data_IF_366534233147
#
_entry.id   IF_366534233147
#
_cell.length_a   1.000
_cell.length_b   1.000
_cell.length_c   1.000
_cell.angle_alpha   90.00
_cell.angle_beta   90.00
_cell.angle_gamma   90.00
#
_symmetry.space_group_name_H-M   'P 1'
#
loop_
_entity.id
_entity.type
_entity.pdbx_description
1 polymer ?
#
# COMPACT_ATOMS: atom_id res chain seq x y z
N UNK A 1 7.83 23.18 69.00
CA UNK A 1 7.18 23.42 67.91
C UNK A 1 7.56 23.60 66.23
N UNK A 2 8.92 24.46 65.98
CA UNK A 2 9.01 24.87 64.62
C UNK A 2 9.34 23.45 63.52
N UNK A 3 10.37 22.76 64.51
CA UNK A 3 10.87 21.52 63.82
C UNK A 3 9.61 20.24 63.24
N UNK A 4 8.94 20.17 64.23
CA UNK A 4 7.67 19.06 64.08
C UNK A 4 7.00 19.46 63.06
N UNK A 5 6.08 20.59 63.07
CA UNK A 5 5.80 21.21 61.56
C UNK A 5 6.38 20.94 60.70
N UNK A 6 7.53 21.41 60.29
CA UNK A 6 8.53 21.25 59.09
C UNK A 6 8.47 19.84 58.51
N UNK A 7 8.75 18.89 59.70
CA UNK A 7 8.71 17.68 59.17
C UNK A 7 7.57 17.26 58.91
N UNK A 8 6.41 17.53 59.30
CA UNK A 8 4.88 16.86 58.83
C UNK A 8 4.66 17.95 57.46
N UNK A 9 5.10 18.96 57.57
CA UNK A 9 5.19 19.45 55.78
C UNK A 9 5.59 19.05 55.24
N UNK A 10 6.83 18.47 55.22
CA UNK A 10 7.75 17.81 54.39
C UNK A 10 7.57 16.61 53.74
N UNK A 11 6.88 15.57 55.08
CA UNK A 11 5.86 14.36 54.48
C UNK A 11 4.45 14.59 54.03
N UNK A 12 3.64 15.54 53.96
CA UNK A 12 2.86 15.75 53.06
C UNK A 12 3.38 16.21 51.94
N UNK A 13 3.97 17.07 51.58
CA UNK A 13 4.51 17.44 50.28
C UNK A 13 5.01 16.25 50.03
N UNK A 14 5.80 15.45 50.19
CA UNK A 14 5.93 14.15 49.79
C UNK A 14 4.68 12.55 49.55
N UNK A 15 4.07 13.02 50.42
CA UNK A 15 2.89 12.22 49.90
C UNK A 15 1.69 12.63 48.53
N UNK A 16 1.85 14.25 48.45
CA UNK A 16 1.08 14.33 47.66
C UNK A 16 2.24 14.23 45.92
N UNK A 17 3.21 13.91 46.15
CA UNK A 17 3.93 13.69 44.67
C UNK A 17 4.57 11.95 44.56
N UNK A 18 3.88 11.70 45.79
CA UNK A 18 4.02 10.15 45.72
C UNK A 18 2.59 9.13 45.04
N UNK A 19 1.66 10.13 44.43
CA UNK A 19 0.61 9.17 43.94
C UNK A 19 0.09 9.24 42.43
N UNK A 20 1.49 9.64 41.77
CA UNK A 20 1.24 9.98 40.18
C UNK A 20 1.24 8.37 39.88
N UNK A 21 0.17 7.19 39.82
CA UNK A 21 0.42 6.90 38.59
C UNK A 21 0.00 6.73 37.15
N UNK A 22 0.81 6.68 37.04
CA UNK A 22 2.09 6.27 35.35
C UNK A 22 0.78 5.64 34.88
N UNK A 23 -0.19 5.13 35.13
CA UNK A 23 -1.21 3.91 34.17
C UNK A 23 -2.18 4.83 34.23
N UNK A 24 -2.24 6.17 35.08
CA UNK A 24 -3.10 7.10 34.64
C UNK A 24 -3.13 8.53 33.73
N UNK A 25 -1.60 8.36 33.40
CA UNK A 25 -0.94 9.47 32.28
C UNK A 25 -1.52 9.02 31.02
N UNK A 26 -2.59 10.37 30.73
CA UNK A 26 -3.13 10.37 29.36
C UNK A 26 -2.39 10.61 28.69
N UNK A 27 -1.25 10.67 28.51
CA UNK A 27 -0.06 10.79 27.41
C UNK A 27 0.63 9.78 27.59
N UNK A 28 -0.41 8.77 26.43
CA UNK A 28 0.38 7.54 25.72
C UNK A 28 1.95 7.49 25.73
N UNK A 29 3.07 6.90 26.05
CA UNK A 29 4.15 6.82 25.28
C UNK A 29 4.18 6.46 23.70
N UNK A 30 5.01 7.39 23.10
CA UNK A 30 5.02 6.98 21.51
C UNK A 30 5.32 5.60 21.15
N UNK A 31 4.41 4.95 20.85
CA UNK A 31 4.54 3.78 19.83
C UNK A 31 5.96 3.90 18.62
N UNK A 32 6.87 2.77 18.54
CA UNK A 32 7.10 2.93 17.87
C UNK A 32 6.55 2.61 16.39
N UNK A 33 7.58 3.11 15.24
CA UNK A 33 6.86 3.11 13.88
C UNK A 33 7.80 2.43 12.80
N UNK A 34 7.45 1.91 11.37
CA UNK A 34 7.73 1.60 10.72
C UNK A 34 6.67 1.94 9.39
N UNK A 35 7.49 1.91 8.21
CA UNK A 35 6.89 2.39 6.64
C UNK A 35 7.82 1.63 6.07
N UNK A 36 7.00 1.61 4.38
CA UNK A 36 7.34 1.06 3.37
C UNK A 36 7.49 2.10 2.55
N UNK A 37 8.91 2.12 1.89
CA UNK A 37 8.89 2.67 0.40
C UNK A 37 8.77 2.01 -0.98
N UNK A 38 8.26 2.06 -1.50
CA UNK A 38 8.02 1.49 -2.76
C UNK A 38 8.49 2.26 -4.19
N UNK A 39 9.16 1.24 -4.54
CA UNK A 39 9.34 1.89 -6.14
C UNK A 39 9.63 0.82 -7.39
N UNK A 40 8.86 2.17 -8.30
CA UNK A 40 9.52 1.14 -9.57
C UNK A 40 11.03 0.89 -10.20
N UNK A 41 11.89 -0.03 -10.22
CA UNK A 41 12.98 -0.46 -10.37
C UNK A 41 13.56 0.27 -12.11
N UNK A 42 14.53 1.18 -11.75
CA UNK A 42 15.20 1.68 -12.55
C UNK A 42 14.27 2.78 -12.73
N UNK A 43 13.86 3.41 -11.88
CA UNK A 43 13.11 4.55 -12.24
C UNK A 43 14.03 5.49 -11.13
N UNK A 44 14.71 6.78 -11.25
CA UNK A 44 15.38 7.79 -10.74
C UNK A 44 14.32 8.38 -9.41
N UNK A 45 14.63 8.29 -8.28
CA UNK A 45 14.02 9.21 -6.79
C UNK A 45 14.21 10.72 -7.66
N UNK A 46 13.00 10.93 -7.99
CA UNK A 46 13.42 13.02 -8.28
C UNK A 46 12.24 12.92 -6.91
N UNK A 47 12.26 14.19 -6.59
CA UNK A 47 11.71 15.22 -5.50
C UNK A 47 10.28 14.74 -4.83
N UNK A 48 9.60 13.80 -5.47
CA UNK A 48 8.38 13.27 -5.24
C UNK A 48 8.37 12.05 -4.72
N UNK A 49 8.18 11.47 -3.47
CA UNK A 49 7.89 10.13 -3.17
C UNK A 49 6.49 9.82 -3.83
N UNK A 50 6.13 9.01 -5.03
CA UNK A 50 5.30 8.59 -5.48
C UNK A 50 6.19 8.88 -7.03
N UNK A 51 6.87 7.98 -7.75
CA UNK A 51 7.64 8.03 -8.49
C UNK A 51 6.78 7.62 -9.50
N UNK A 52 6.15 8.85 -10.47
CA UNK A 52 5.20 8.98 -11.77
C UNK A 52 4.51 7.75 -11.70
N UNK A 53 2.55 7.83 -11.40
CA UNK A 53 1.59 7.07 -11.86
C UNK A 53 2.06 6.56 -13.22
N UNK A 54 2.02 5.58 -13.86
CA UNK A 54 2.27 4.88 -14.99
C UNK A 54 3.80 4.83 -15.21
N UNK A 55 4.96 4.76 -14.29
CA UNK A 55 6.15 4.77 -14.57
C UNK A 55 6.74 3.97 -15.46
N UNK A 56 6.39 2.75 -15.09
CA UNK A 56 6.10 1.45 -16.15
C UNK A 56 4.66 0.84 -16.54
N UNK A 57 4.57 0.35 -17.69
CA UNK A 57 3.79 -0.16 -18.27
C UNK A 57 3.56 -1.52 -18.70
N UNK A 58 2.27 -2.66 -18.51
CA UNK A 58 2.71 -3.48 -19.27
C UNK A 58 2.32 -3.52 -20.80
N UNK A 59 2.65 -4.11 -21.40
CA UNK A 59 2.81 -3.97 -23.11
C UNK A 59 1.35 -4.66 -23.31
N UNK A 60 1.14 -4.01 -24.47
CA UNK A 60 -0.51 -4.05 -25.14
C UNK A 60 0.07 -5.94 -26.18
N UNK A 61 1.04 -6.14 -25.78
CA UNK A 61 1.58 -7.70 -26.55
C UNK A 61 2.54 -8.15 -26.41
N UNK A 62 3.08 -9.23 -26.32
CA UNK A 62 4.02 -10.12 -26.17
C UNK A 62 4.16 -10.03 -24.72
N UNK A 63 3.09 -9.98 -24.23
CA UNK A 63 2.25 -10.25 -22.43
C UNK A 63 2.62 -11.60 -21.71
N UNK A 64 3.26 -12.60 -22.30
CA UNK A 64 3.71 -13.90 -21.55
C UNK A 64 5.41 -13.45 -20.91
N UNK A 65 6.03 -12.87 -21.86
CA UNK A 65 7.30 -12.67 -21.72
C UNK A 65 7.65 -11.18 -20.71
N UNK A 66 6.30 -10.57 -20.74
CA UNK A 66 6.67 -9.02 -20.08
C UNK A 66 6.56 -9.03 -18.12
N UNK A 67 7.07 -8.62 -17.60
CA UNK A 67 7.16 -8.34 -16.33
C UNK A 67 7.07 -6.83 -16.12
N UNK A 68 6.75 -6.38 -14.57
CA UNK A 68 7.49 -4.69 -14.26
C UNK A 68 8.09 -5.24 -12.96
N UNK A 69 9.75 -4.80 -13.03
CA UNK A 69 10.31 -4.90 -12.02
C UNK A 69 10.21 -3.73 -10.82
N UNK A 70 10.24 -4.02 -9.69
CA UNK A 70 9.71 -3.08 -8.46
C UNK A 70 10.79 -3.39 -7.46
N UNK A 71 10.55 -2.52 -6.66
CA UNK A 71 11.90 -2.34 -5.34
C UNK A 71 11.20 -1.51 -3.80
N UNK A 72 11.38 -2.52 -2.80
CA UNK A 72 10.58 -1.79 -1.88
C UNK A 72 11.68 -1.89 -0.82
N UNK A 73 12.05 -0.78 0.14
CA UNK A 73 12.47 -1.04 1.62
C UNK A 73 11.25 -0.41 2.35
N UNK A 74 11.84 -1.09 3.67
CA UNK A 74 11.31 -0.59 5.22
C UNK A 74 12.38 0.39 5.68
N UNK A 75 11.64 1.48 6.35
CA UNK A 75 12.62 2.09 7.27
C UNK A 75 11.70 2.30 8.68
N UNK A 76 11.95 2.17 9.57
CA UNK A 76 12.34 2.10 11.21
C UNK A 76 12.96 3.46 11.18
N UNK A 77 12.80 3.85 12.02
CA UNK A 77 13.66 5.73 12.24
C UNK A 77 14.25 5.07 14.13
N UNK A 78 13.20 5.15 14.90
CA UNK A 78 13.80 4.73 16.18
C UNK A 78 14.30 3.21 15.83
N UNK A 79 14.67 2.56 15.60
CA UNK A 79 15.32 1.44 15.15
C UNK A 79 14.58 0.29 16.51
N UNK A 80 13.03 0.60 16.77
CA UNK A 80 12.53 -0.50 17.58
C UNK A 80 12.47 -1.49 17.44
N UNK A 81 11.69 -1.46 15.91
CA UNK A 81 11.41 -2.49 15.08
C UNK A 81 11.84 -3.36 14.08
N UNK A 82 11.90 -4.26 13.97
CA UNK A 82 12.65 -4.82 12.86
C UNK A 82 11.37 -5.50 12.20
N UNK A 83 11.28 -5.65 10.51
CA UNK A 83 10.22 -6.02 9.54
C UNK A 83 10.71 -7.73 8.82
N UNK A 84 9.44 -8.52 9.38
CA UNK A 84 9.92 -9.89 9.29
C UNK A 84 9.38 -10.60 8.24
N UNK A 85 8.23 -9.57 7.74
CA UNK A 85 7.20 -10.38 6.48
C UNK A 85 6.97 -8.64 6.01
N UNK A 86 7.02 -8.84 4.49
CA UNK A 86 6.02 -8.13 3.32
C UNK A 86 5.35 -8.95 2.93
N UNK A 87 4.06 -8.36 2.62
CA UNK A 87 2.64 -8.97 2.07
C UNK A 87 2.62 -7.45 0.81
N UNK A 88 3.00 -8.07 -0.22
CA UNK A 88 3.02 -7.25 -1.65
C UNK A 88 1.27 -7.86 -2.31
N UNK A 89 0.31 -6.67 -2.25
CA UNK A 89 -1.17 -7.29 -3.14
C UNK A 89 -0.89 -6.25 -4.40
N UNK A 90 -1.68 -6.87 -5.00
CA UNK A 90 -2.13 -5.74 -6.31
C UNK A 90 -3.50 -6.20 -6.47
N UNK A 91 -3.86 -4.71 -6.65
CA UNK A 91 -5.92 -5.22 -7.20
C UNK A 91 -5.76 -3.90 -8.62
N UNK A 92 -6.71 -5.17 -9.16
CA UNK A 92 -6.91 -4.98 -10.41
C UNK A 92 -8.08 -3.92 -10.91
N UNK A 93 -7.88 -2.80 -11.23
CA UNK A 93 -9.05 -1.97 -11.27
C UNK A 93 -9.63 -2.11 -13.31
N UNK A 94 -10.58 -2.23 -13.35
CA UNK A 94 -11.72 -2.55 -15.01
C UNK A 94 -12.58 -1.29 -14.96
N UNK A 95 -12.45 -0.39 -15.79
CA UNK A 95 -13.08 0.85 -16.48
C UNK A 95 -14.12 0.09 -17.44
N UNK A 96 -15.71 0.39 -16.55
CA UNK A 96 -16.69 0.05 -17.86
C UNK A 96 -17.93 1.26 -17.94
N UNK A 97 -18.69 0.65 -19.21
CA UNK A 97 -19.91 2.17 -18.88
C UNK A 97 -21.06 0.83 -18.45
N UNK A 98 -21.78 1.83 -17.68
CA UNK A 98 -23.20 1.62 -16.86
C UNK A 98 -24.33 1.88 -17.70
N UNK A 99 -25.18 0.75 -17.63
CA UNK A 99 -26.71 0.99 -18.53
C UNK A 99 -26.65 2.19 -18.86
N UNK A 100 -26.63 2.92 -17.84
CA UNK A 100 -26.87 4.47 -17.88
C UNK A 100 -25.97 5.39 -18.69
N UNK A 101 -24.88 4.81 -19.26
CA UNK A 101 -23.97 5.12 -20.06
C UNK A 101 -22.78 5.95 -19.23
N UNK A 102 -22.92 5.92 -17.98
CA UNK A 102 -21.73 6.37 -17.00
C UNK A 102 -20.60 6.13 -16.91
N UNK A 103 -19.54 6.00 -17.53
CA UNK A 103 -18.29 5.68 -17.13
C UNK A 103 -18.23 5.26 -15.33
N UNK A 104 -17.91 4.02 -15.40
CA UNK A 104 -17.12 3.53 -13.89
C UNK A 104 -16.15 2.93 -13.67
N UNK A 105 -16.15 2.56 -12.58
CA UNK A 105 -14.53 1.60 -12.32
C UNK A 105 -15.11 0.42 -11.34
N UNK A 106 -14.30 -0.25 -11.31
CA UNK A 106 -14.59 -1.67 -10.24
C UNK A 106 -13.23 -2.28 -9.91
N UNK A 107 -13.33 -2.17 -8.25
CA UNK A 107 -12.31 -2.92 -8.05
C UNK A 107 -12.41 -4.66 -7.80
N UNK A 108 -11.52 -5.44 -8.97
CA UNK A 108 -11.73 -6.47 -8.80
C UNK A 108 -11.20 -7.91 -7.22
N UNK A 109 -10.30 -7.00 -6.63
CA UNK A 109 -9.82 -7.55 -5.68
C UNK A 109 -10.47 -7.11 -4.60
N UNK A 110 -11.41 -6.10 -4.59
CA UNK A 110 -11.91 -5.43 -2.79
C UNK A 110 -11.19 -4.92 -2.12
N UNK A 111 -9.83 -4.17 -2.94
CA UNK A 111 -8.68 -3.78 -1.87
C UNK A 111 -7.23 -4.59 -2.07
N UNK A 112 -6.94 -5.71 -2.94
CA UNK A 112 -6.36 -6.12 -3.33
C UNK A 112 -6.22 -7.71 -3.15
N UNK A 113 -5.38 -8.57 -3.92
CA UNK A 113 -5.24 -10.01 -3.49
C UNK A 113 -3.38 -10.00 -3.35
N UNK A 114 -3.10 -10.94 -2.67
CA UNK A 114 -1.83 -11.25 -2.45
C UNK A 114 -0.69 -11.84 -3.83
N UNK A 115 0.13 -11.16 -4.06
CA UNK A 115 0.59 -11.19 -5.48
C UNK A 115 2.44 -12.21 -5.00
N UNK A 116 2.52 -10.99 -4.10
CA UNK A 116 4.01 -11.46 -3.25
C UNK A 116 3.87 -11.51 -2.25
N UNK A 117 5.03 -12.39 -0.87
CA UNK A 117 5.05 -12.33 -0.09
C UNK A 117 6.69 -12.38 -0.28
N UNK A 118 7.60 -11.67 0.96
CA UNK A 118 8.92 -11.55 1.35
C UNK A 118 9.28 -11.99 2.73
N UNK A 119 9.41 -13.48 2.98
CA UNK A 119 9.05 -13.99 4.84
C UNK A 119 10.45 -13.50 5.01
N UNK A 120 11.35 -13.31 4.35
CA UNK A 120 12.98 -12.76 4.93
C UNK A 120 13.28 -11.40 4.44
N UNK A 121 12.69 -10.05 5.00
CA UNK A 121 13.04 -8.68 3.91
C UNK A 121 14.30 -8.88 4.12
N UNK A 122 15.20 -8.05 3.43
CA UNK A 122 16.76 -7.26 3.89
C UNK A 122 16.60 -6.58 4.93
N UNK A 123 17.45 -5.70 5.72
CA UNK A 123 18.14 -5.00 7.01
C UNK A 123 16.97 -3.53 6.58
N UNK A 124 17.10 -3.03 7.73
CA UNK A 124 16.51 -1.68 7.66
C UNK A 124 17.41 -0.52 6.64
N UNK A 125 16.24 0.14 5.69
CA UNK A 125 16.48 0.90 4.19
C UNK A 125 17.31 0.33 3.73
N UNK A 126 17.41 -1.23 3.66
CA UNK A 126 17.62 -1.72 1.88
C UNK A 126 16.84 -2.22 1.36
N UNK A 127 17.09 -2.43 0.00
CA UNK A 127 15.96 -2.88 -0.81
C UNK A 127 15.76 -4.24 -0.62
N UNK A 128 14.62 -4.55 -1.33
CA UNK A 128 13.81 -5.90 -1.61
C UNK A 128 13.45 -6.02 -3.10
N UNK A 129 13.95 -6.70 -3.98
CA UNK A 129 12.92 -6.32 -5.24
C UNK A 129 11.83 -7.88 -5.61
N UNK A 130 11.38 -7.39 -6.30
CA UNK A 130 10.20 -8.24 -6.40
C UNK A 130 9.75 -7.81 -8.27
N UNK A 131 8.87 -8.53 -8.30
CA UNK A 131 8.38 -8.70 -10.26
C UNK A 131 7.03 -8.83 -10.06
N UNK A 132 6.23 -8.03 -10.78
CA UNK A 132 4.82 -8.90 -11.33
C UNK A 132 5.13 -8.69 -12.60
N UNK A 133 4.03 -10.01 -13.20
CA UNK A 133 3.76 -10.21 -14.72
C UNK A 133 2.15 -10.96 -14.73
N UNK A 134 2.09 -9.94 -16.49
CA UNK A 134 0.53 -10.15 -16.60
C UNK A 134 0.06 -11.63 -16.66
N UNK A 135 0.89 -12.92 -16.00
CA UNK A 135 0.35 -13.91 -16.03
C UNK A 135 0.39 -14.07 -14.54
N UNK A 136 0.84 -13.77 -13.46
CA UNK A 136 0.21 -13.86 -12.01
C UNK A 136 -0.62 -12.50 -11.59
N UNK A 137 -0.85 -11.76 -12.72
CA UNK A 137 -2.35 -10.72 -11.97
C UNK A 137 -3.40 -11.57 -13.11
N UNK A 138 -3.32 -12.33 -14.41
CA UNK A 138 -4.38 -13.14 -14.65
C UNK A 138 -4.82 -14.27 -13.59
N UNK A 139 -3.65 -14.78 -12.98
CA UNK A 139 -4.01 -16.30 -12.12
C UNK A 139 -5.01 -15.36 -10.60
N UNK A 140 -4.39 -14.24 -10.50
CA UNK A 140 -5.42 -14.14 -9.28
C UNK A 140 -6.48 -13.80 -9.58
N UNK A 141 -7.01 -12.99 -10.95
CA UNK A 141 -8.14 -12.74 -11.06
C UNK A 141 -8.79 -13.37 -12.69
N UNK A 142 -8.86 -14.18 -12.95
CA UNK A 142 -9.35 -15.26 -14.40
C UNK A 142 -10.92 -15.61 -13.87
N UNK A 143 -10.89 -15.44 -12.35
CA UNK A 143 -12.18 -15.91 -12.00
C UNK A 143 -13.28 -14.78 -11.21
N UNK A 144 -12.78 -13.52 -11.34
CA UNK A 144 -13.15 -12.38 -10.92
C UNK A 144 -14.67 -12.28 -11.91
N UNK A 145 -15.76 -11.84 -11.13
CA UNK A 145 -16.79 -11.50 -12.14
C UNK A 145 -17.07 -10.42 -11.61
N UNK A 146 -18.60 -9.61 -12.14
CA UNK A 146 -18.96 -8.08 -12.35
C UNK A 146 -20.02 -8.28 -12.66
N UNK A 147 -21.35 -7.58 -11.81
CA UNK A 147 -22.54 -7.01 -12.56
C UNK A 147 -22.50 -5.57 -13.07
N UNK A 148 -21.79 -5.71 -14.22
CA UNK A 148 -22.05 -4.63 -15.04
C UNK A 148 -23.13 -4.03 -15.25
N UNK A 149 -24.17 -4.79 -15.45
CA UNK A 149 -25.64 -4.11 -15.50
C UNK A 149 -26.32 -4.17 -14.22
N UNK A 150 -25.59 -4.15 -13.29
CA UNK A 150 -26.26 -4.43 -11.82
C UNK A 150 -27.15 -5.37 -11.23
N UNK A 151 -27.37 -6.99 -12.23
CA UNK A 151 -27.98 -7.64 -12.13
C UNK A 151 -27.32 -8.73 -11.92
N UNK A 152 -26.68 -9.12 -13.66
CA UNK A 152 -25.80 -10.27 -14.26
C UNK A 152 -24.45 -10.61 -13.64
N UNK A 153 -24.44 -11.42 -13.30
CA UNK A 153 -22.77 -11.58 -13.24
C UNK A 153 -21.76 -12.22 -14.27
N UNK A 154 -20.75 -11.05 -15.07
CA UNK A 154 -20.29 -11.23 -16.11
C UNK A 154 -18.63 -12.24 -15.84
N UNK A 155 -18.10 -12.82 -16.35
CA UNK A 155 -16.90 -13.11 -16.04
C UNK A 155 -15.95 -12.00 -16.63
N UNK A 156 -15.09 -10.90 -15.83
CA UNK A 156 -14.23 -10.52 -16.48
C UNK A 156 -13.16 -10.52 -17.53
N UNK A 157 -13.01 -11.42 -17.78
CA UNK A 157 -12.10 -12.26 -19.00
C UNK A 157 -12.46 -12.73 -20.08
N UNK A 158 -13.63 -13.19 -19.98
CA UNK A 158 -14.52 -13.51 -20.69
C UNK A 158 -15.62 -12.30 -21.25
N UNK A 159 -15.61 -11.41 -20.87
CA UNK A 159 -16.80 -10.17 -21.03
C UNK A 159 -16.53 -9.59 -22.20
N UNK A 160 -17.78 -10.72 -23.57
CA UNK A 160 -17.97 -9.73 -24.97
C UNK A 160 -17.96 -8.50 -25.17
N UNK A 161 -18.39 -7.75 -24.38
CA UNK A 161 -18.01 -6.11 -24.48
C UNK A 161 -16.71 -5.78 -24.28
N UNK A 162 -15.65 -6.32 -23.98
CA UNK A 162 -13.75 -5.82 -23.22
C UNK A 162 -13.45 -7.51 -23.64
N UNK A 163 -13.35 -7.63 -24.90
CA UNK A 163 -12.73 -8.70 -25.25
C UNK A 163 -11.31 -8.90 -25.31
N UNK A 164 -10.79 -9.54 -25.00
CA UNK A 164 -9.08 -9.50 -24.92
C UNK A 164 -8.56 -9.69 -25.80
N UNK A 165 -7.24 -8.59 -26.22
CA UNK A 165 -6.96 -8.89 -27.65
C UNK A 165 -6.25 -10.42 -27.75
N UNK A 166 -6.11 -11.31 -29.07
CA UNK A 166 -5.43 -12.44 -28.94
C UNK A 166 -3.86 -12.40 -28.55
N UNK A 167 -3.84 -13.58 -27.80
CA UNK A 167 -2.76 -13.32 -26.67
C UNK A 167 -2.35 -12.72 -25.91
N UNK A 168 -3.02 -11.49 -25.43
CA UNK A 168 -3.06 -10.86 -24.71
C UNK A 168 -3.91 -11.33 -23.29
N UNK A 169 -3.69 -11.29 -21.83
CA UNK A 169 -4.02 -11.53 -20.83
C UNK A 169 -5.38 -10.01 -20.19
N UNK A 170 -4.53 -9.05 -20.87
CA UNK A 170 -4.65 -7.87 -20.27
C UNK A 170 -5.31 -6.74 -21.22
N UNK A 171 -6.05 -5.84 -21.01
CA UNK A 171 -6.64 -4.47 -22.09
C UNK A 171 -6.23 -3.09 -21.99
N UNK A 172 -5.58 -3.00 -22.81
CA UNK A 172 -5.68 -1.38 -23.38
C UNK A 172 -6.99 -0.95 -23.12
N UNK A 173 -6.36 0.79 -23.32
CA UNK A 173 -7.68 1.31 -23.41
C UNK A 173 -8.68 1.12 -24.71
N UNK A 174 -9.78 1.46 -24.94
CA UNK A 174 -10.42 1.52 -25.91
C UNK A 174 -11.79 2.59 -25.88
N UNK A 175 -12.67 2.66 -27.15
CA UNK A 175 -13.41 3.68 -26.64
C UNK A 175 -14.42 3.15 -25.33
N UNK A 176 -14.45 4.09 -24.65
CA UNK A 176 -15.71 3.82 -23.37
C UNK A 176 -15.02 3.25 -22.38
N UNK A 177 -13.74 3.02 -22.52
CA UNK A 177 -13.15 2.29 -21.42
C UNK A 177 -11.69 2.85 -21.18
N UNK A 178 -10.76 2.68 -20.18
CA UNK A 178 -9.84 2.92 -19.93
C UNK A 178 -9.06 1.78 -19.97
N UNK A 179 -7.83 1.29 -20.03
CA UNK A 179 -7.44 0.92 -19.72
C UNK A 179 -7.45 -0.40 -18.91
N UNK A 180 -7.39 -1.49 -18.21
CA UNK A 180 -6.51 -2.03 -16.98
C UNK A 180 -6.01 -1.64 -16.41
N UNK A 181 -6.00 -1.10 -14.95
CA UNK A 181 -5.35 0.06 -14.19
C UNK A 181 -4.78 -1.23 -12.60
N UNK A 182 -3.81 -0.96 -12.41
CA UNK A 182 -3.36 -1.53 -10.97
C UNK A 182 -2.88 -0.95 -10.19
N UNK A 183 -3.03 -1.03 -8.82
CA UNK A 183 -3.24 -0.46 -7.49
C UNK A 183 -1.90 -1.61 -6.64
N UNK A 184 -0.88 -1.06 -6.89
CA UNK A 184 0.19 -1.66 -6.16
C UNK A 184 0.08 -1.26 -4.76
N UNK A 185 -0.13 -2.18 -3.38
CA UNK A 185 0.17 -1.70 -1.92
C UNK A 185 0.91 -3.18 -1.36
N UNK A 186 1.27 -2.38 0.06
CA UNK A 186 1.86 -3.84 0.82
C UNK A 186 1.41 -3.45 2.26
N UNK A 187 1.85 -5.01 3.03
CA UNK A 187 1.77 -4.90 4.27
C UNK A 187 2.78 -5.35 5.38
N UNK A 188 3.48 -4.26 6.08
CA UNK A 188 5.14 -4.74 6.92
C UNK A 188 4.12 -5.53 7.85
N UNK A 189 4.73 -6.51 8.43
CA UNK A 189 4.71 -7.64 10.03
C UNK A 189 6.21 -7.01 10.26
N UNK A 190 5.96 -6.40 11.16
CA UNK A 190 7.40 -6.32 12.83
C UNK A 190 7.04 -7.97 13.15
N UNK A 191 8.69 -7.71 14.07
CA UNK A 191 8.88 -9.11 15.33
C UNK A 191 8.14 -8.97 16.13
N UNK A 192 7.27 -7.32 16.43
CA UNK A 192 6.62 -7.61 17.48
C UNK A 192 4.63 -7.82 17.11
N UNK A 193 4.87 -8.83 16.19
CA UNK A 193 3.23 -8.94 15.30
C UNK A 193 2.15 -7.72 14.82
N UNK A 194 3.08 -6.48 14.68
CA UNK A 194 2.11 -5.25 14.56
C UNK A 194 2.21 -5.46 13.01
N UNK A 195 1.36 -4.95 12.61
CA UNK A 195 1.47 -4.96 10.78
C UNK A 195 0.86 -3.32 10.17
N UNK A 196 1.55 -2.71 10.33
CA UNK A 196 1.76 -1.36 9.09
C UNK A 196 1.70 -1.30 7.54
N UNK A 197 0.33 -0.63 7.18
CA UNK A 197 -0.08 -1.03 5.79
C UNK A 197 0.62 0.68 4.99
N UNK A 198 -0.20 0.90 3.51
CA UNK A 198 0.13 2.03 3.13
C UNK A 198 -0.76 2.95 3.76
N UNK A 199 -0.75 4.28 3.48
CA UNK A 199 -1.28 5.96 4.22
C UNK A 199 -2.38 5.57 3.23
N UNK A 200 -3.29 6.66 3.45
CA UNK A 200 -4.35 7.41 3.37
C UNK A 200 -3.62 7.85 1.90
N UNK A 201 -3.97 8.01 0.65
CA UNK A 201 -3.80 9.00 -0.84
C UNK A 201 -4.42 10.30 -0.26
N UNK A 202 -5.31 10.75 0.56
CA UNK A 202 -6.14 12.34 0.57
C UNK A 202 -5.20 12.99 1.25
N UNK A 203 -3.77 12.60 2.01
CA UNK A 203 -2.78 12.94 3.02
C UNK A 203 -1.74 13.30 2.53
N UNK A 204 -0.84 12.75 3.11
CA UNK A 204 0.93 13.11 2.94
C UNK A 204 1.08 12.59 1.18
N UNK A 205 0.57 11.41 0.95
CA UNK A 205 0.94 11.33 -0.50
C UNK A 205 0.37 12.00 -1.58
N UNK A 206 -0.05 13.34 -1.42
CA UNK A 206 -0.31 14.35 -2.67
C UNK A 206 0.68 15.37 -2.49
N UNK A 207 1.58 15.61 -0.85
CA UNK A 207 1.95 16.48 -0.88
C UNK A 207 3.75 16.99 -1.39
N UNK A 208 3.27 18.11 -2.27
CA UNK A 208 4.37 18.41 -3.23
C UNK A 208 5.57 18.71 -2.67
N UNK A 209 5.42 19.49 -1.09
CA UNK A 209 7.08 19.68 -0.57
C UNK A 209 8.01 18.93 -0.56
N UNK A 210 9.41 19.12 -0.64
CA UNK A 210 10.49 18.64 -0.72
C UNK A 210 10.68 17.74 1.21
N UNK A 211 9.06 17.76 1.71
CA UNK A 211 9.92 17.49 3.03
C UNK A 211 9.49 16.15 3.38
N UNK A 212 8.92 15.09 2.18
CA UNK A 212 8.49 13.70 2.01
C UNK A 212 9.53 12.51 1.99
N UNK A 213 10.70 12.83 2.46
CA UNK A 213 10.50 11.25 3.30
C UNK A 213 9.38 10.52 3.56
N UNK A 214 8.51 11.63 4.26
CA UNK A 214 7.41 11.29 4.47
C UNK A 214 6.19 11.18 3.70
N UNK A 215 6.40 10.87 2.17
CA UNK A 215 5.46 10.69 1.80
C UNK A 215 5.70 8.95 1.05
N UNK A 216 6.84 8.24 2.08
CA UNK A 216 7.05 6.96 1.49
C UNK A 216 6.06 6.09 1.27
N UNK A 217 5.16 5.96 2.07
CA UNK A 217 4.52 4.50 2.00
C UNK A 217 3.41 4.41 1.52
N UNK A 218 2.91 4.94 0.28
CA UNK A 218 2.33 5.32 -0.94
C UNK A 218 1.52 4.39 -1.62
N UNK A 219 0.70 4.18 -2.13
CA UNK A 219 0.94 2.90 -3.23
C UNK A 219 1.28 3.42 -4.82
N UNK A 220 1.52 2.44 -5.27
CA UNK A 220 2.04 2.42 -6.63
C UNK A 220 0.94 2.20 -8.29
N UNK A 221 1.17 2.59 -8.95
CA UNK A 221 0.23 2.98 -10.21
C UNK A 221 0.62 2.43 -10.86
N UNK A 222 -0.38 1.68 -11.97
CA UNK A 222 0.29 1.80 -13.13
C UNK A 222 -0.90 1.03 -14.56
N UNK A 223 -0.83 0.82 -15.77
CA UNK A 223 -1.67 0.38 -16.56
C UNK A 223 -1.10 -0.39 -17.66
N UNK A 224 -1.80 -1.07 -18.68
CA UNK A 224 -1.39 -1.58 -19.64
C UNK A 224 -0.98 -0.30 -21.38
N UNK A 225 -0.42 -0.66 -21.68
CA UNK A 225 0.23 0.74 -22.78
C UNK A 225 0.62 -0.08 -23.87
#
# INVERSE_FOLDING_TARGET
MKKTLIYSLSLAIFLLVGCRDESLNPNKPWEPGVHGWGVFDGVAEAAKANIAANAKTFPLTAQDAAKIDFKIRWVSLDNQLTVNKIVIKVDMIESYTDPDGNPKTVSLGSGGKVVKTIDAPTGNRQWNAFTISPAEIYNLYKDATVKYDKVNAVKVFDNPARPRPAGARLQGAKTGAAADAFVVTWELTTSTGLVFKVWNEDSICLDPTPVSQANANCRLNFTVK
#
